data_IF_965443328794
#
_entry.id   IF_965443328794
#
_cell.length_a   1.000
_cell.length_b   1.000
_cell.length_c   1.000
_cell.angle_alpha   90.00
_cell.angle_beta   90.00
_cell.angle_gamma   90.00
#
_symmetry.space_group_name_H-M   'P 1'
#
loop_
_entity.id
_entity.type
_entity.pdbx_description
1 polymer ?
#
# COMPACT_ATOMS: atom_id res chain seq x y z
N UNK A 1 -21.65 19.23 18.59
CA UNK A 1 -20.56 20.10 17.42
C UNK A 1 -18.97 20.66 17.47
N UNK A 2 -18.95 21.58 18.95
CA UNK A 2 -17.70 22.19 19.38
C UNK A 2 -16.42 21.34 19.86
N UNK A 3 -16.90 20.35 20.81
CA UNK A 3 -15.99 19.04 21.37
C UNK A 3 -15.04 18.34 19.91
N UNK A 4 -15.94 17.84 19.08
CA UNK A 4 -15.63 17.63 17.94
C UNK A 4 -14.71 18.25 16.96
N UNK A 5 -15.18 19.75 16.95
CA UNK A 5 -13.96 20.78 16.08
C UNK A 5 -12.66 20.65 17.01
N UNK A 6 -12.95 20.71 18.17
CA UNK A 6 -11.68 20.38 18.78
C UNK A 6 -10.36 19.40 19.51
N UNK A 7 -11.55 18.19 18.79
CA UNK A 7 -10.67 17.13 18.88
C UNK A 7 -10.18 16.38 17.82
N UNK A 8 -10.88 17.09 15.98
CA UNK A 8 -9.90 16.84 14.79
C UNK A 8 -8.51 18.18 14.70
N UNK A 9 -8.93 19.00 15.58
CA UNK A 9 -7.98 20.34 15.67
C UNK A 9 -6.86 19.78 16.50
N UNK A 10 -6.79 19.22 18.01
CA UNK A 10 -5.64 18.47 18.80
C UNK A 10 -5.01 16.89 18.40
N UNK A 11 -5.95 16.66 16.86
CA UNK A 11 -5.59 15.32 16.24
C UNK A 11 -4.50 15.95 15.34
N UNK A 12 -4.76 16.90 14.47
CA UNK A 12 -3.99 17.62 13.48
C UNK A 12 -3.00 18.34 13.87
N UNK A 13 -2.77 19.20 15.04
CA UNK A 13 -1.79 19.55 15.95
C UNK A 13 -0.76 18.89 16.24
N UNK A 14 -0.94 17.39 16.53
CA UNK A 14 -0.83 15.80 17.69
C UNK A 14 0.00 15.61 16.13
N UNK A 15 -0.52 15.23 15.08
CA UNK A 15 0.33 15.27 13.89
C UNK A 15 0.95 15.68 13.30
N UNK A 16 1.00 17.08 13.24
CA UNK A 16 2.26 18.07 12.64
C UNK A 16 3.45 17.68 13.40
N UNK A 17 3.34 17.80 14.88
CA UNK A 17 4.51 17.73 15.61
C UNK A 17 5.20 15.95 15.72
N UNK A 18 4.14 14.83 14.93
CA UNK A 18 5.13 13.67 14.81
C UNK A 18 5.89 13.33 13.72
N UNK A 19 6.85 12.37 14.15
CA UNK A 19 7.38 11.78 12.65
C UNK A 19 6.51 10.71 12.36
N UNK A 20 6.00 10.74 11.19
CA UNK A 20 4.57 9.09 10.62
C UNK A 20 5.45 8.63 9.91
N UNK A 21 5.44 7.63 10.51
CA UNK A 21 6.54 6.44 9.29
C UNK A 21 5.36 4.76 9.31
N UNK A 22 4.43 5.46 9.45
CA UNK A 22 3.13 4.31 9.09
C UNK A 22 3.52 3.87 7.61
N UNK A 23 3.43 3.07 6.96
CA UNK A 23 3.60 2.45 6.08
C UNK A 23 2.73 3.03 5.50
N UNK A 24 1.59 2.64 5.81
CA UNK A 24 0.25 2.24 4.68
C UNK A 24 -0.23 3.56 4.86
N UNK A 25 0.13 5.14 5.27
CA UNK A 25 -0.11 6.18 5.34
C UNK A 25 0.40 7.13 4.68
N UNK A 26 0.08 8.48 3.89
CA UNK A 26 0.56 9.34 3.25
C UNK A 26 -0.59 10.78 3.02
N UNK A 27 0.38 11.59 2.86
CA UNK A 27 -0.70 13.30 2.79
C UNK A 27 -0.79 13.46 1.04
N UNK A 28 -2.19 13.93 0.70
CA UNK A 28 -2.22 15.13 -0.37
C UNK A 28 -1.95 15.75 -0.38
N UNK A 29 -1.08 16.66 -1.36
CA UNK A 29 -1.27 17.63 -1.60
C UNK A 29 -1.80 19.45 -1.27
N UNK A 30 -2.05 20.43 -0.90
CA UNK A 30 -2.71 20.98 -0.62
C UNK A 30 -4.14 21.75 -2.26
N UNK A 31 -3.65 21.21 -3.22
CA UNK A 31 -4.11 21.25 -4.75
C UNK A 31 -5.07 19.95 -5.26
N UNK A 32 -4.64 18.90 -4.20
CA UNK A 32 -5.60 17.51 -4.14
C UNK A 32 -6.28 17.64 -3.52
N UNK A 33 -5.94 18.47 -2.13
CA UNK A 33 -7.38 17.92 -1.11
C UNK A 33 -8.40 19.62 -1.41
N UNK A 34 -8.14 20.33 -2.21
CA UNK A 34 -9.18 21.15 -2.78
C UNK A 34 -10.06 20.39 -3.73
N UNK A 35 -9.47 19.88 -4.40
CA UNK A 35 -10.21 18.87 -5.74
C UNK A 35 -11.07 17.90 -4.90
N UNK A 36 -10.95 17.52 -3.63
CA UNK A 36 -11.56 16.61 -2.88
C UNK A 36 -12.73 17.29 -2.38
N UNK A 37 -12.53 18.39 -1.84
CA UNK A 37 -14.34 19.11 -1.35
C UNK A 37 -14.89 19.48 -2.19
N UNK A 38 -16.06 18.63 -2.34
CA UNK A 38 -16.59 19.03 -3.72
C UNK A 38 -18.64 18.92 -3.84
N UNK A 39 -19.22 19.67 -4.66
CA UNK A 39 -20.53 18.89 -4.97
C UNK A 39 -20.42 17.40 -4.88
N UNK A 40 -19.85 16.69 -5.50
CA UNK A 40 -19.32 15.41 -6.06
C UNK A 40 -19.47 14.52 -4.50
N UNK A 41 -19.55 14.99 -3.06
CA UNK A 41 -19.43 14.68 -1.87
C UNK A 41 -21.16 13.49 -1.60
N UNK A 42 -22.48 14.35 -2.48
CA UNK A 42 -23.21 14.26 -2.24
C UNK A 42 -23.88 13.78 -3.17
N UNK A 43 -23.30 13.10 -4.19
CA UNK A 43 -23.96 12.49 -5.47
C UNK A 43 -24.02 11.17 -5.69
N UNK A 44 -24.94 10.63 -6.38
CA UNK A 44 -25.26 9.17 -6.79
C UNK A 44 -24.92 8.88 -8.14
N UNK A 45 -23.76 7.53 -8.50
CA UNK A 45 -23.44 7.60 -9.78
C UNK A 45 -23.39 6.00 -9.77
N UNK A 46 -24.02 5.27 -9.80
CA UNK A 46 -24.64 3.75 -9.47
C UNK A 46 -24.51 3.19 -11.10
N UNK A 47 -23.78 2.00 -11.33
CA UNK A 47 -23.39 2.15 -12.92
C UNK A 47 -21.96 2.25 -13.38
N UNK A 48 -21.70 2.74 -14.49
CA UNK A 48 -20.89 2.77 -15.19
C UNK A 48 -20.99 4.32 -16.22
N UNK A 49 -20.01 4.82 -16.63
CA UNK A 49 -19.80 5.97 -17.17
C UNK A 49 -20.81 5.90 -18.88
N UNK A 50 -22.05 6.76 -18.88
CA UNK A 50 -22.60 6.87 -19.77
C UNK A 50 -23.64 5.62 -19.90
N UNK A 51 -24.05 4.75 -18.59
CA UNK A 51 -24.99 3.57 -18.41
C UNK A 51 -25.28 3.77 -17.10
N UNK A 52 -25.65 4.94 -16.14
CA UNK A 52 -26.23 5.06 -15.03
C UNK A 52 -27.40 4.97 -15.27
N UNK A 53 -27.76 4.36 -13.40
CA UNK A 53 -28.90 4.51 -13.01
C UNK A 53 -29.42 5.84 -12.23
N UNK A 54 -29.08 6.41 -12.76
CA UNK A 54 -29.24 8.23 -11.74
C UNK A 54 -29.04 9.52 -13.14
N UNK A 55 -29.61 10.17 -13.23
CA UNK A 55 -29.62 11.69 -13.89
C UNK A 55 -28.77 12.86 -13.33
N UNK A 56 -28.39 13.47 -13.79
CA UNK A 56 -27.50 14.44 -13.70
C UNK A 56 -25.75 14.48 -13.66
N UNK A 57 -25.02 13.37 -14.19
CA UNK A 57 -24.24 12.97 -14.49
C UNK A 57 -23.14 12.85 -15.49
N UNK A 58 -23.63 14.07 -16.11
CA UNK A 58 -22.97 14.41 -17.54
C UNK A 58 -21.61 15.00 -17.44
N UNK A 59 -21.41 15.76 -16.23
CA UNK A 59 -20.03 15.81 -15.57
C UNK A 59 -18.98 14.93 -14.88
N UNK A 60 -19.85 13.94 -14.32
CA UNK A 60 -19.04 12.57 -13.56
C UNK A 60 -18.48 11.69 -14.51
N UNK A 61 -19.70 11.74 -15.35
CA UNK A 61 -18.92 10.37 -16.37
C UNK A 61 -17.74 10.94 -16.83
N UNK A 62 -17.60 12.44 -17.78
CA UNK A 62 -16.63 12.94 -18.04
C UNK A 62 -15.02 12.59 -17.02
N UNK A 63 -15.23 13.11 -15.82
CA UNK A 63 -14.62 13.21 -15.25
C UNK A 63 -14.28 11.23 -14.47
N UNK A 64 -15.11 10.67 -14.67
CA UNK A 64 -14.50 9.30 -14.60
C UNK A 64 -13.62 8.45 -15.72
N UNK A 65 -14.45 8.75 -16.64
CA UNK A 65 -13.51 8.70 -18.34
C UNK A 65 -12.56 8.99 -18.12
N UNK A 66 -12.16 10.32 -17.90
CA UNK A 66 -10.89 10.73 -17.75
C UNK A 66 -9.35 10.50 -16.85
N UNK A 67 -10.34 10.07 -15.37
CA UNK A 67 -9.77 8.92 -14.42
C UNK A 67 -8.77 8.10 -14.93
N UNK A 68 -10.00 7.61 -15.60
CA UNK A 68 -9.94 5.48 -15.75
C UNK A 68 -8.75 6.00 -17.20
N UNK A 69 -8.80 6.94 -18.17
CA UNK A 69 -8.26 7.10 -19.40
C UNK A 69 -6.77 7.13 -18.82
N UNK A 70 -6.48 8.17 -18.13
CA UNK A 70 -4.99 8.77 -17.60
C UNK A 70 -4.29 7.54 -17.22
N UNK A 71 -5.38 6.54 -16.38
CA UNK A 71 -4.48 5.56 -15.61
C UNK A 71 -4.46 4.36 -16.27
N UNK A 72 -4.91 4.06 -17.15
CA UNK A 72 -4.87 3.43 -18.35
C UNK A 72 -3.45 3.72 -18.78
N UNK A 73 -3.54 4.47 -19.45
CA UNK A 73 -2.18 5.39 -20.13
C UNK A 73 -1.17 5.03 -19.67
N UNK A 74 -0.81 5.55 -18.35
CA UNK A 74 0.19 5.64 -17.39
C UNK A 74 0.45 4.31 -16.85
N UNK A 75 -0.17 3.26 -16.67
CA UNK A 75 -0.02 1.96 -16.37
C UNK A 75 0.22 0.81 -17.65
N UNK A 76 0.12 1.62 -18.61
CA UNK A 76 -0.20 0.71 -19.95
C UNK A 76 -1.02 -0.69 -20.08
N UNK A 77 -2.19 -0.15 -18.88
CA UNK A 77 -3.40 -1.27 -19.11
C UNK A 77 -4.37 -0.83 -20.15
N UNK A 78 -5.11 -1.97 -20.27
CA UNK A 78 -6.58 -2.12 -21.34
C UNK A 78 -7.68 -1.71 -20.80
N UNK A 79 -7.36 -1.93 -18.98
CA UNK A 79 -8.76 -1.78 -18.02
C UNK A 79 -8.22 -0.88 -16.48
N UNK A 80 -9.18 -0.28 -16.25
CA UNK A 80 -9.18 0.36 -15.27
C UNK A 80 -10.62 0.87 -14.41
N UNK A 81 -10.61 0.34 -13.48
CA UNK A 81 -11.67 -0.06 -12.53
C UNK A 81 -11.87 1.17 -11.17
N UNK A 82 -11.72 2.52 -11.18
CA UNK A 82 -11.42 3.69 -9.93
C UNK A 82 -12.63 3.59 -8.79
N UNK A 83 -13.61 2.70 -8.79
CA UNK A 83 -14.91 2.66 -7.74
C UNK A 83 -14.61 2.07 -6.61
N UNK A 84 -13.35 1.03 -6.49
CA UNK A 84 -13.31 0.21 -5.05
C UNK A 84 -12.87 1.23 -4.20
N UNK A 85 -13.68 1.11 -2.78
CA UNK A 85 -13.57 1.96 -1.86
C UNK A 85 -12.43 2.17 -1.13
N UNK A 86 -11.77 0.43 -1.36
CA UNK A 86 -10.74 0.21 -0.49
C UNK A 86 -9.91 -0.91 -1.86
N UNK A 87 -8.47 -1.07 -1.07
CA UNK A 87 -7.96 -2.13 -2.01
C UNK A 87 -8.18 -3.83 -1.72
N UNK A 88 -8.66 -3.61 -0.29
CA UNK A 88 -9.29 -4.58 0.18
C UNK A 88 -10.73 -4.99 -0.95
N UNK A 89 -11.88 -4.12 -1.23
CA UNK A 89 -12.55 -4.03 -2.36
C UNK A 89 -12.09 -5.04 -3.45
N UNK A 90 -10.60 -3.70 -3.97
CA UNK A 90 -10.86 -3.80 -5.01
C UNK A 90 -9.95 -6.42 -5.36
N UNK A 91 -9.51 -6.50 -4.01
CA UNK A 91 -9.30 -7.78 -4.00
C UNK A 91 -9.85 -8.17 -4.22
N UNK A 92 -11.38 -8.22 -3.12
CA UNK A 92 -12.90 -8.53 -3.63
C UNK A 92 -13.23 -9.31 -5.11
N UNK A 93 -13.32 -7.87 -5.47
CA UNK A 93 -14.04 -7.42 -7.18
C UNK A 93 -13.34 -8.57 -7.79
N UNK A 94 -11.93 -8.74 -7.62
CA UNK A 94 -10.76 -8.96 -8.89
C UNK A 94 -10.88 -10.25 -8.41
N UNK A 95 -11.06 -11.17 -7.57
CA UNK A 95 -10.64 -12.41 -6.84
C UNK A 95 -12.65 -13.17 -6.98
N UNK A 96 -13.52 -12.65 -7.30
CA UNK A 96 -14.79 -13.02 -7.49
C UNK A 96 -14.69 -13.51 -8.88
N UNK A 97 -14.68 -12.11 -9.83
CA UNK A 97 -14.54 -11.80 -10.99
C UNK A 97 -13.94 -12.99 -11.79
N UNK A 98 -12.79 -13.51 -11.21
CA UNK A 98 -12.13 -14.96 -11.78
C UNK A 98 -11.48 -15.63 -11.14
N UNK A 99 -13.11 -16.85 -10.14
CA UNK A 99 -13.05 -17.82 -9.67
C UNK A 99 -14.40 -17.74 -9.01
N UNK A 100 -14.42 -19.03 -8.95
CA UNK A 100 -15.74 -19.54 -7.99
C UNK A 100 -15.33 -20.61 -6.73
N UNK A 101 -16.33 -20.43 -5.73
CA UNK A 101 -16.51 -21.62 -4.18
C UNK A 101 -15.77 -22.66 -4.86
N UNK A 102 -14.71 -22.69 -3.72
CA UNK A 102 -14.07 -24.09 -3.42
C UNK A 102 -12.67 -24.16 -4.78
N UNK A 103 -12.34 -23.04 -5.52
CA UNK A 103 -11.08 -23.11 -6.07
C UNK A 103 -10.36 -22.85 -5.32
N UNK A 104 -9.11 -23.27 -5.73
CA UNK A 104 -7.82 -23.14 -4.91
C UNK A 104 -6.81 -21.88 -5.76
N UNK A 105 -6.59 -21.34 -4.98
CA UNK A 105 -5.30 -20.11 -5.06
C UNK A 105 -4.04 -20.11 -4.16
N UNK A 106 -3.30 -19.08 -4.26
CA UNK A 106 -1.76 -19.36 -3.87
C UNK A 106 -1.63 -18.16 -3.63
N UNK A 107 -1.49 -17.78 -2.10
CA UNK A 107 -0.85 -16.53 -2.01
C UNK A 107 0.39 -16.42 -1.39
N UNK A 108 0.75 -15.43 -1.08
CA UNK A 108 1.98 -15.03 0.44
C UNK A 108 1.02 -15.70 1.57
N UNK A 109 2.31 -16.10 2.84
CA UNK A 109 1.49 -16.00 4.03
C UNK A 109 1.66 -14.71 4.67
N UNK A 110 0.77 -14.43 5.84
CA UNK A 110 0.78 -13.14 6.28
C UNK A 110 2.07 -12.75 7.19
N UNK A 111 3.07 -13.91 7.33
CA UNK A 111 4.05 -13.53 8.18
C UNK A 111 5.24 -12.92 6.83
N UNK A 112 4.96 -13.40 5.71
CA UNK A 112 5.57 -13.01 4.42
C UNK A 112 5.01 -12.21 3.34
N UNK A 113 4.40 -11.09 4.38
CA UNK A 113 4.02 -9.84 3.85
C UNK A 113 2.55 -9.27 3.13
N UNK A 114 1.90 -11.08 3.16
CA UNK A 114 0.28 -10.95 2.41
C UNK A 114 -0.71 -9.96 3.32
N UNK A 115 -1.59 -9.35 2.48
CA UNK A 115 -2.24 -8.95 2.95
C UNK A 115 -3.79 -10.03 3.70
N UNK A 116 -4.12 -9.66 4.78
CA UNK A 116 -5.52 -10.42 5.00
C UNK A 116 -6.74 -10.47 4.26
N UNK A 117 -7.07 -9.64 3.47
CA UNK A 117 -7.88 -10.31 1.99
C UNK A 117 -7.43 -11.70 1.35
N UNK A 118 -6.21 -12.01 1.11
CA UNK A 118 -5.76 -13.01 0.84
C UNK A 118 -5.91 -14.42 1.05
N UNK A 119 -6.28 -14.40 2.94
CA UNK A 119 -6.31 -15.02 3.46
C UNK A 119 -7.93 -15.29 3.35
N UNK A 120 -7.76 -17.12 4.70
CA UNK A 120 -9.23 -17.62 4.80
C UNK A 120 -9.70 -16.31 5.44
N UNK A 121 -8.99 -15.41 6.45
CA UNK A 121 -9.82 -14.42 7.46
C UNK A 121 -10.19 -13.62 6.54
N UNK A 122 -10.08 -13.79 5.51
CA UNK A 122 -10.44 -12.34 4.48
C UNK A 122 -11.48 -12.41 3.21
N UNK A 123 -11.16 -12.24 2.17
CA UNK A 123 -11.86 -11.45 0.89
C UNK A 123 -11.87 -13.12 0.45
N UNK A 124 -10.52 -14.01 0.20
CA UNK A 124 -10.32 -15.13 -0.32
C UNK A 124 -11.45 -16.06 0.46
N UNK A 125 -11.40 -16.54 1.76
CA UNK A 125 -12.06 -17.29 2.74
C UNK A 125 -13.98 -16.90 2.50
N UNK A 126 -13.85 -15.17 2.74
CA UNK A 126 -15.62 -15.08 2.07
C UNK A 126 -16.01 -15.27 0.84
N UNK A 127 -15.48 -15.11 0.04
CA UNK A 127 -15.69 -15.75 -1.47
C UNK A 127 -15.19 -17.47 -1.31
N UNK A 128 -15.29 -18.51 -0.19
CA UNK A 128 -15.32 -19.97 -0.53
C UNK A 128 -14.00 -20.40 -0.60
N UNK A 129 -12.95 -19.93 -1.05
CA UNK A 129 -11.39 -20.14 -1.85
C UNK A 129 -11.29 -20.59 -0.81
N UNK A 130 -10.36 -21.85 -1.51
CA UNK A 130 -9.18 -22.59 -0.50
C UNK A 130 -7.64 -22.27 -1.04
N UNK A 131 -7.37 -21.35 0.63
CA UNK A 131 -5.98 -20.62 0.50
C UNK A 131 -4.59 -21.91 0.40
N UNK A 132 -3.92 -22.03 -0.21
CA UNK A 132 -1.95 -22.00 0.16
C UNK A 132 -1.48 -21.15 0.32
N UNK A 133 -0.62 -21.47 0.59
CA UNK A 133 0.98 -20.56 0.46
C UNK A 133 2.15 -20.87 -0.36
N UNK A 134 2.80 -19.88 -0.98
CA UNK A 134 3.65 -19.95 -2.03
C UNK A 134 5.01 -20.02 -0.94
N UNK A 135 5.94 -20.38 -1.46
CA UNK A 135 6.96 -20.64 -0.90
C UNK A 135 8.13 -19.50 -0.35
N UNK A 136 8.51 -19.17 0.49
CA UNK A 136 9.60 -17.93 0.95
C UNK A 136 11.02 -18.32 1.35
N UNK A 137 11.91 -16.97 1.54
CA UNK A 137 13.32 -17.28 1.98
C UNK A 137 13.13 -16.73 3.25
N UNK A 138 14.22 -17.20 3.73
CA UNK A 138 14.31 -16.26 4.87
C UNK A 138 15.38 -14.86 5.13
N UNK A 139 14.73 -14.44 3.85
CA UNK A 139 15.49 -13.13 3.43
C UNK A 139 14.24 -12.07 2.89
N UNK A 140 13.32 -12.18 3.35
CA UNK A 140 12.18 -11.75 2.51
C UNK A 140 12.06 -11.91 1.45
N UNK A 141 12.25 -12.45 0.62
CA UNK A 141 12.30 -12.63 -0.44
C UNK A 141 11.17 -13.92 -1.02
N UNK A 142 10.56 -14.33 -1.87
CA UNK A 142 9.94 -15.11 -2.68
C UNK A 142 10.87 -15.93 -3.11
N UNK A 143 10.81 -17.65 -3.09
CA UNK A 143 11.50 -18.91 -3.54
C UNK A 143 11.00 -19.12 -4.93
N UNK A 144 11.31 -18.74 -5.95
CA UNK A 144 10.53 -18.49 -7.00
C UNK A 144 10.30 -20.20 -8.01
N UNK A 145 11.29 -20.84 -7.52
CA UNK A 145 11.96 -22.13 -8.28
C UNK A 145 10.72 -22.87 -7.11
N UNK A 146 10.32 -22.67 -5.72
CA UNK A 146 9.69 -23.90 -5.18
C UNK A 146 8.12 -23.34 -5.29
N UNK A 147 8.15 -22.22 -5.14
CA UNK A 147 6.76 -21.60 -5.71
C UNK A 147 6.09 -22.17 -6.90
N UNK A 148 7.16 -22.29 -8.13
CA UNK A 148 6.70 -22.61 -9.13
C UNK A 148 6.41 -24.14 -9.25
N UNK A 149 7.15 -24.94 -8.41
CA UNK A 149 6.88 -26.12 -8.70
C UNK A 149 5.91 -26.71 -7.86
N UNK A 150 5.16 -25.40 -7.11
CA UNK A 150 3.92 -25.59 -6.03
C UNK A 150 2.86 -25.68 -6.94
N UNK A 151 3.16 -24.31 -8.05
CA UNK A 151 1.82 -23.92 -8.78
C UNK A 151 1.53 -25.05 -9.76
N UNK A 152 2.75 -25.71 -10.47
CA UNK A 152 1.97 -27.01 -11.58
C UNK A 152 1.89 -28.14 -10.29
N UNK A 153 2.40 -28.25 -9.18
CA UNK A 153 1.22 -29.18 -8.69
C UNK A 153 -0.42 -28.75 -8.20
N UNK A 154 -0.15 -27.81 -7.76
CA UNK A 154 -1.37 -27.51 -7.25
C UNK A 154 -2.83 -27.21 -7.97
N UNK A 155 -2.07 -26.54 -9.43
CA UNK A 155 -3.34 -26.07 -10.14
C UNK A 155 -3.93 -25.10 -9.77
N UNK A 156 -3.49 -23.83 -9.58
CA UNK A 156 -4.46 -22.68 -8.59
C UNK A 156 -5.27 -22.20 -9.63
N UNK A 157 -6.28 -21.83 -9.50
CA UNK A 157 -7.27 -20.58 -10.27
C UNK A 157 -6.43 -19.76 -10.65
N UNK A 158 -5.74 -18.90 -9.62
CA UNK A 158 -4.95 -17.57 -9.71
C UNK A 158 -4.07 -17.91 -8.54
N UNK A 159 -2.80 -16.91 -8.87
CA UNK A 159 -2.09 -16.72 -7.92
C UNK A 159 -2.26 -15.36 -7.17
N UNK A 160 -2.05 -14.91 -5.69
CA UNK A 160 -2.22 -13.17 -5.47
C UNK A 160 -0.66 -12.92 -5.04
N UNK A 161 0.42 -12.24 -5.65
CA UNK A 161 1.51 -11.93 -4.97
C UNK A 161 1.24 -10.67 -4.72
N UNK A 162 2.36 -9.83 -3.52
CA UNK A 162 2.36 -8.36 -3.18
C UNK A 162 1.54 -8.37 -1.81
N UNK A 163 0.76 -7.16 -1.33
CA UNK A 163 -0.08 -6.97 -0.97
C UNK A 163 0.31 -6.53 0.55
N UNK A 164 1.06 -6.58 1.76
CA UNK A 164 1.39 -5.51 3.11
C UNK A 164 2.90 -5.07 2.89
N UNK A 165 3.40 -6.49 3.13
CA UNK A 165 5.15 -6.11 3.07
C UNK A 165 5.89 -6.40 1.62
N UNK A 166 6.31 -5.82 1.11
CA UNK A 166 6.68 -5.62 -0.08
C UNK A 166 8.04 -5.10 -0.30
N UNK A 167 9.42 -5.90 0.25
CA UNK A 167 11.23 -5.62 0.39
C UNK A 167 11.55 -5.14 -0.99
N UNK A 168 11.49 -6.34 -1.53
CA UNK A 168 12.32 -6.31 -3.06
C UNK A 168 11.20 -6.46 -4.22
N UNK A 169 11.68 -6.15 -5.49
CA UNK A 169 10.41 -6.97 -6.29
C UNK A 169 10.16 -8.32 -6.52
N UNK A 170 8.58 -8.84 -6.84
CA UNK A 170 8.29 -10.29 -7.25
C UNK A 170 8.67 -10.76 -7.99
N UNK A 171 8.98 -12.02 -7.96
CA UNK A 171 9.69 -13.19 -9.48
C UNK A 171 8.39 -12.63 -10.53
N UNK A 172 7.73 -12.35 -10.87
CA UNK A 172 6.53 -12.58 -11.67
C UNK A 172 7.17 -12.81 -13.22
N UNK A 173 8.13 -12.86 -13.71
CA UNK A 173 8.73 -13.28 -14.95
C UNK A 173 8.87 -15.03 -14.94
N UNK A 174 8.92 -15.55 -14.06
CA UNK A 174 9.38 -16.65 -13.21
C UNK A 174 8.49 -17.56 -13.47
N UNK A 175 7.46 -16.64 -12.60
CA UNK A 175 6.09 -17.29 -11.48
C UNK A 175 4.89 -17.34 -12.96
N UNK A 176 5.22 -16.77 -14.40
CA UNK A 176 4.71 -16.49 -15.32
C UNK A 176 4.61 -17.75 -15.77
N UNK A 177 5.54 -18.15 -16.16
CA UNK A 177 5.71 -19.59 -17.23
C UNK A 177 5.14 -20.46 -16.23
N UNK A 178 5.04 -21.08 -15.02
CA UNK A 178 4.30 -22.13 -14.73
C UNK A 178 3.03 -21.63 -14.52
N UNK A 179 2.42 -20.80 -14.20
CA UNK A 179 0.83 -20.29 -14.66
C UNK A 179 0.22 -20.34 -15.89
N UNK A 180 1.25 -19.97 -17.01
CA UNK A 180 0.86 -20.31 -18.23
C UNK A 180 0.72 -22.05 -18.93
N UNK A 181 1.35 -22.74 -17.84
CA UNK A 181 1.54 -23.94 -18.05
C UNK A 181 -0.34 -24.98 -17.52
N UNK A 182 -0.55 -24.64 -16.31
CA UNK A 182 -1.32 -24.57 -15.63
C UNK A 182 -2.97 -23.58 -16.04
N UNK A 183 -3.13 -22.74 -16.68
CA UNK A 183 -4.13 -21.86 -16.85
C UNK A 183 -4.38 -20.75 -15.75
N UNK A 184 -3.09 -20.70 -14.89
CA UNK A 184 -3.48 -19.43 -13.42
C UNK A 184 -3.26 -18.45 -13.96
N UNK A 185 -4.18 -17.13 -13.35
CA UNK A 185 -3.67 -16.03 -13.51
C UNK A 185 -3.53 -15.23 -12.67
N UNK A 186 -2.24 -14.36 -12.73
CA UNK A 186 -1.54 -13.76 -11.45
C UNK A 186 -2.51 -12.57 -11.40
N UNK A 187 -2.48 -12.02 -9.98
CA UNK A 187 -2.93 -11.04 -9.40
C UNK A 187 -1.80 -10.48 -8.89
N UNK A 188 -1.94 -8.89 -9.14
CA UNK A 188 -0.52 -8.15 -8.14
C UNK A 188 -1.28 -7.15 -7.30
N UNK A 189 -0.93 -7.30 -5.65
CA UNK A 189 -1.52 -6.40 -4.81
C UNK A 189 -0.57 -5.32 -4.54
N UNK A 190 -0.70 -4.10 -5.70
CA UNK A 190 0.27 -3.41 -5.38
C UNK A 190 0.15 -2.27 -4.34
N UNK A 191 -0.94 -1.91 -3.07
CA UNK A 191 -0.67 -1.34 -2.37
C UNK A 191 -0.13 -0.97 -1.86
N UNK A 192 0.95 -1.41 -1.36
CA UNK A 192 1.79 -0.56 -0.83
C UNK A 192 3.34 -0.22 -1.67
N UNK A 193 3.18 -0.68 -3.04
CA UNK A 193 3.54 0.09 -3.96
C UNK A 193 3.58 0.88 -5.45
N UNK A 194 2.29 0.98 -5.11
CA UNK A 194 1.58 1.39 -6.59
C UNK A 194 2.65 2.90 -7.15
N UNK A 195 2.79 3.27 -5.64
CA UNK A 195 3.48 5.22 -5.90
C UNK A 195 4.80 4.68 -6.88
N UNK A 196 5.98 3.46 -6.35
CA UNK A 196 6.77 3.74 -6.84
C UNK A 196 7.21 2.94 -8.40
N UNK A 197 6.24 2.24 -8.68
CA UNK A 197 5.46 1.90 -10.01
C UNK A 197 4.62 2.62 -10.85
N UNK A 198 4.21 3.75 -10.26
CA UNK A 198 4.06 4.69 -10.91
C UNK A 198 5.08 5.69 -11.64
N UNK A 199 5.90 5.71 -10.63
CA UNK A 199 7.62 6.16 -10.47
C UNK A 199 8.39 5.75 -11.62
N UNK A 200 8.48 4.43 -11.95
CA UNK A 200 8.94 3.81 -13.09
C UNK A 200 10.57 3.28 -11.64
N UNK A 201 10.17 3.59 -10.63
CA UNK A 201 11.30 2.91 -9.48
C UNK A 201 11.46 1.59 -9.18
N UNK A 202 10.15 0.95 -9.26
CA UNK A 202 9.98 -0.22 -9.22
C UNK A 202 9.90 -1.20 -10.08
N UNK A 203 9.55 -2.27 -9.84
CA UNK A 203 8.89 -3.22 -10.78
C UNK A 203 7.66 -2.62 -11.92
N UNK A 204 7.47 -3.12 -13.17
CA UNK A 204 6.77 -3.45 -13.83
C UNK A 204 5.57 -4.72 -14.10
N UNK A 205 4.68 -4.47 -13.36
CA UNK A 205 3.78 -5.84 -13.06
C UNK A 205 2.92 -6.42 -14.05
N UNK A 206 2.49 -5.35 -14.70
CA UNK A 206 1.70 -5.70 -16.31
C UNK A 206 2.70 -6.10 -17.41
N UNK A 207 3.62 -5.41 -17.74
CA UNK A 207 4.76 -5.73 -18.47
C UNK A 207 5.49 -7.65 -18.28
N UNK A 208 5.36 -7.08 -16.97
CA UNK A 208 6.32 -8.46 -16.39
C UNK A 208 5.35 -9.78 -16.25
N UNK A 209 4.12 -9.74 -16.60
CA UNK A 209 3.26 -10.89 -16.63
C UNK A 209 2.06 -10.90 -16.08
N UNK A 210 1.75 -9.78 -14.33
CA UNK A 210 0.47 -9.95 -13.92
C UNK A 210 -0.62 -10.37 -14.91
N UNK A 211 -1.45 -10.78 -14.76
CA UNK A 211 -3.23 -10.25 -15.46
C UNK A 211 -3.63 -9.02 -14.79
N UNK A 212 -3.69 -8.53 -13.74
CA UNK A 212 -4.38 -7.80 -12.65
C UNK A 212 -3.44 -7.27 -11.40
N UNK A 213 -3.60 -5.75 -11.96
CA UNK A 213 -3.20 -5.37 -10.95
C UNK A 213 -3.98 -4.99 -9.56
N UNK A 214 -4.68 -4.99 -8.20
CA UNK A 214 -5.05 -4.92 -7.56
C UNK A 214 -4.26 -3.82 -6.57
N UNK A 215 -4.77 -2.71 -5.71
CA UNK A 215 -3.87 -1.81 -5.17
C UNK A 215 -5.40 -0.52 -4.26
N UNK A 216 -4.41 0.16 -3.43
CA UNK A 216 -4.73 1.31 -2.44
C UNK A 216 -4.41 2.09 -3.38
N UNK A 217 -5.29 3.92 -2.95
CA UNK A 217 -4.42 5.23 -3.69
C UNK A 217 -3.75 5.72 -2.61
N UNK A 218 -3.63 5.29 -1.55
CA UNK A 218 -2.79 6.64 -0.75
C UNK A 218 -1.88 6.14 0.42
N UNK A 219 -0.94 5.21 -0.09
CA UNK A 219 0.20 4.87 0.27
C UNK A 219 1.51 5.51 -0.45
N UNK A 220 2.20 4.83 -0.92
CA UNK A 220 3.35 5.53 -1.47
C UNK A 220 2.85 6.44 -2.60
N UNK A 221 1.59 6.09 -3.51
CA UNK A 221 0.81 6.86 -4.17
C UNK A 221 0.31 7.63 -3.42
N UNK A 222 0.59 9.25 -3.66
CA UNK A 222 0.18 10.33 -2.91
C UNK A 222 -1.73 10.63 -2.88
N UNK A 223 -2.59 10.00 -3.14
CA UNK A 223 -3.74 10.28 -3.53
C UNK A 223 -5.00 10.01 -2.48
N UNK A 224 -5.82 10.24 -2.62
CA UNK A 224 -7.19 10.13 -1.27
C UNK A 224 -7.43 8.54 -1.23
N UNK A 225 -8.18 8.26 0.02
CA UNK A 225 -7.96 6.90 0.39
C UNK A 225 -8.89 6.28 -0.53
N UNK A 226 -8.87 4.78 -1.28
CA UNK A 226 -9.61 4.03 -1.58
C UNK A 226 -8.92 3.11 -2.24
N UNK A 227 -9.17 2.42 -3.43
CA UNK A 227 -8.56 1.13 -4.24
C UNK A 227 -9.05 1.43 -5.68
N UNK A 228 -8.65 0.53 -6.89
CA UNK A 228 -7.98 0.52 -7.99
C UNK A 228 -8.14 -0.44 -8.63
N UNK A 229 -7.97 -1.26 -9.44
CA UNK A 229 -8.22 -2.52 -10.49
C UNK A 229 -7.50 -1.85 -11.56
N UNK A 230 -6.42 -2.51 -11.88
CA UNK A 230 -6.01 -2.20 -13.67
C UNK A 230 -5.95 -3.15 -13.84
N UNK A 231 -5.80 -3.75 -15.63
CA UNK A 231 -5.07 -5.32 -15.95
C UNK A 231 -5.13 -5.12 -17.40
N UNK A 232 -4.82 -6.17 -17.43
CA UNK A 232 -4.79 -6.64 -19.52
C UNK A 232 -5.42 -7.70 -19.70
N UNK A 233 -7.04 -8.10 -19.69
CA UNK A 233 -7.74 -8.47 -19.30
C UNK A 233 -9.20 -8.68 -20.60
N UNK A 234 -9.32 -9.72 -20.85
CA UNK A 234 -10.49 -9.93 -21.96
C UNK A 234 -11.92 -9.33 -20.95
N UNK A 235 -12.75 -9.14 -22.38
CA UNK A 235 -13.52 -8.32 -21.93
C UNK A 235 -14.75 -8.77 -20.87
N UNK A 236 -14.65 -10.44 -20.94
CA UNK A 236 -15.65 -11.02 -20.11
C UNK A 236 -15.04 -10.57 -18.98
N UNK A 237 -14.08 -10.78 -18.80
CA UNK A 237 -13.25 -10.89 -17.15
C UNK A 237 -13.53 -9.14 -16.59
N UNK A 238 -13.48 -7.93 -17.75
CA UNK A 238 -13.58 -6.43 -16.91
C UNK A 238 -15.15 -6.61 -16.56
N UNK A 239 -16.17 -7.39 -17.47
CA UNK A 239 -17.90 -7.21 -16.81
C UNK A 239 -17.85 -7.82 -16.01
N UNK A 240 -17.29 -8.59 -15.73
CA UNK A 240 -17.29 -9.48 -14.18
C UNK A 240 -16.67 -8.67 -13.00
N UNK A 241 -15.58 -8.09 -13.36
CA UNK A 241 -14.88 -7.39 -12.40
C UNK A 241 -15.98 -6.11 -12.15
N UNK A 242 -16.52 -5.31 -13.19
CA UNK A 242 -17.72 -4.38 -12.75
C UNK A 242 -18.45 -4.44 -11.95
N UNK A 243 -19.29 -5.78 -12.96
CA UNK A 243 -20.29 -6.23 -11.98
C UNK A 243 -20.17 -6.48 -10.50
N UNK A 244 -18.95 -7.37 -9.79
CA UNK A 244 -17.95 -7.77 -8.42
C UNK A 244 -18.36 -6.24 -7.93
N UNK A 245 -17.71 -5.30 -8.18
CA UNK A 245 -17.64 -3.78 -7.94
C UNK A 245 -18.71 -3.38 -7.65
N UNK A 246 -19.84 -3.24 -8.64
CA UNK A 246 -21.55 -2.69 -8.47
C UNK A 246 -22.17 -3.45 -9.30
N UNK A 247 -23.45 -4.47 -8.55
CA UNK A 247 -24.02 -4.05 -7.55
C UNK A 247 -23.60 -5.28 -6.37
N UNK A 248 -22.34 -5.82 -6.69
CA UNK A 248 -22.38 -7.16 -5.62
C UNK A 248 -21.85 -6.49 -4.21
N UNK A 249 -20.58 -5.64 -4.55
CA UNK A 249 -19.65 -5.18 -3.14
C UNK A 249 -20.08 -4.22 -2.80
N UNK A 250 -20.66 -3.31 -3.85
CA UNK A 250 -20.56 -1.98 -3.57
C UNK A 250 -22.14 -1.22 -3.44
N UNK A 251 -22.68 0.00 -3.39
CA UNK A 251 -23.26 0.85 -4.45
C UNK A 251 -22.95 1.74 -4.58
N UNK A 252 -23.09 3.09 -4.42
CA UNK A 252 -22.65 4.19 -4.90
C UNK A 252 -21.15 3.53 -4.23
N UNK A 253 -19.94 4.69 -5.49
CA UNK A 253 -18.58 4.73 -5.04
C UNK A 253 -18.16 6.55 -4.86
N UNK A 254 -17.22 6.85 -3.95
CA UNK A 254 -16.90 8.08 -3.50
C UNK A 254 -16.84 9.10 -4.80
N UNK A 255 -17.52 9.69 -5.47
CA UNK A 255 -17.43 10.47 -6.73
C UNK A 255 -16.15 11.25 -6.30
N UNK A 256 -16.58 12.23 -5.07
CA UNK A 256 -15.49 13.09 -4.96
C UNK A 256 -13.66 12.85 -4.95
N UNK A 257 -13.57 11.59 -4.51
CA UNK A 257 -11.85 11.13 -4.99
C UNK A 257 -11.29 11.29 -6.24
N UNK A 258 -12.25 11.20 -7.35
CA UNK A 258 -11.89 11.36 -8.72
C UNK A 258 -10.72 12.76 -9.02
N UNK A 259 -11.63 13.43 -9.14
CA UNK A 259 -10.93 14.80 -9.49
C UNK A 259 -9.51 14.75 -8.68
N UNK A 260 -9.13 14.48 -6.83
CA UNK A 260 -8.46 14.41 -6.25
C UNK A 260 -7.28 13.36 -6.52
N UNK A 261 -7.61 12.20 -7.52
CA UNK A 261 -7.31 11.31 -7.89
C UNK A 261 -6.44 11.22 -9.07
N UNK A 262 -7.12 12.05 -9.97
CA UNK A 262 -6.66 12.34 -11.48
C UNK A 262 -5.22 13.63 -10.69
N UNK A 263 -5.72 14.49 -10.13
CA UNK A 263 -4.46 15.12 -9.28
C UNK A 263 -3.29 14.76 -8.86
N UNK A 264 -3.40 13.69 -7.88
CA UNK A 264 -2.63 12.81 -7.59
C UNK A 264 -1.38 12.43 -8.69
N UNK A 265 -2.43 11.86 -9.59
CA UNK A 265 -1.64 11.12 -10.65
C UNK A 265 -0.76 11.97 -11.92
N UNK A 266 -1.54 13.13 -11.98
CA UNK A 266 -0.65 14.17 -12.91
C UNK A 266 0.68 14.65 -11.64
N UNK A 267 0.54 15.34 -10.34
CA UNK A 267 1.99 15.23 -9.60
C UNK A 267 3.03 13.73 -10.06
N UNK A 268 2.27 12.38 -9.76
CA UNK A 268 3.18 11.08 -10.00
C UNK A 268 4.12 11.49 -11.46
N UNK A 269 3.15 11.74 -12.29
CA UNK A 269 3.70 12.14 -13.30
C UNK A 269 4.56 13.04 -13.55
N UNK A 270 4.72 13.92 -13.36
CA UNK A 270 5.46 15.59 -12.90
C UNK A 270 6.55 14.90 -11.99
N UNK A 271 6.72 15.22 -10.75
CA UNK A 271 7.34 14.66 -9.56
C UNK A 271 7.35 13.56 -9.04
N UNK A 272 7.14 12.20 -9.87
CA UNK A 272 6.95 11.23 -8.73
C UNK A 272 8.52 10.18 -9.23
N UNK A 273 9.30 10.20 -10.35
CA UNK A 273 10.46 10.40 -10.06
C UNK A 273 11.44 10.70 -9.13
N UNK A 274 11.27 11.54 -8.72
CA UNK A 274 12.28 12.19 -7.81
C UNK A 274 12.01 11.56 -6.26
N UNK A 275 10.12 11.70 -6.20
CA UNK A 275 9.52 11.73 -4.61
C UNK A 275 10.39 9.69 -4.39
N UNK A 276 9.86 8.83 -5.99
CA UNK A 276 9.90 7.41 -5.35
C UNK A 276 11.45 7.66 -4.83
N UNK A 277 12.48 8.06 -5.75
CA UNK A 277 13.61 7.82 -5.68
C UNK A 277 13.98 8.24 -4.33
N UNK A 278 13.35 9.44 -3.87
CA UNK A 278 13.97 10.03 -2.42
C UNK A 278 13.47 9.06 -1.59
N UNK A 279 12.29 8.38 -1.68
CA UNK A 279 11.57 7.14 -0.68
C UNK A 279 12.24 5.98 -0.43
N UNK A 280 12.87 5.50 -1.73
CA UNK A 280 14.00 4.57 -1.15
C UNK A 280 15.15 4.83 -0.68
N UNK A 281 15.82 6.12 -1.06
CA UNK A 281 17.02 6.69 -0.43
C UNK A 281 16.91 6.74 1.14
N UNK A 282 15.91 6.75 1.49
CA UNK A 282 15.14 7.63 2.59
C UNK A 282 15.39 5.84 3.12
N UNK A 283 14.77 4.75 2.86
CA UNK A 283 14.36 3.95 3.44
C UNK A 283 15.35 2.99 4.05
N UNK A 284 16.59 3.40 2.74
CA UNK A 284 17.36 2.47 3.25
C UNK A 284 18.71 3.28 3.97
N UNK A 285 18.44 4.39 3.92
CA UNK A 285 19.52 5.09 5.22
C UNK A 285 18.95 4.99 6.36
N UNK A 286 17.61 5.04 6.44
CA UNK A 286 17.21 4.95 7.91
C UNK A 286 17.59 3.09 8.42
N UNK A 287 17.32 2.55 7.67
CA UNK A 287 17.58 0.98 7.98
C UNK A 287 19.18 0.42 8.31
N UNK A 288 19.88 1.45 7.37
CA UNK A 288 21.63 1.35 7.63
C UNK A 288 21.85 1.67 8.79
N UNK A 289 21.38 3.26 9.17
CA UNK A 289 21.54 3.48 10.51
C UNK A 289 21.02 2.99 11.46
N UNK A 290 19.71 2.40 11.65
CA UNK A 290 19.37 1.36 12.80
C UNK A 290 20.01 0.07 12.92
N UNK A 291 20.47 -0.30 12.15
CA UNK A 291 21.59 -1.44 12.05
C UNK A 291 22.89 -0.95 12.54
N UNK A 292 23.44 -0.34 12.04
CA UNK A 292 24.46 0.58 12.55
C UNK A 292 24.69 0.69 13.95
N UNK A 293 23.30 1.27 14.30
CA UNK A 293 23.05 1.44 15.85
C UNK A 293 22.36 0.26 17.03
N UNK A 294 22.63 -1.00 16.42
CA UNK A 294 22.61 -2.08 17.21
C UNK A 294 20.67 -2.76 16.81
N UNK A 295 19.79 -2.19 15.99
CA UNK A 295 18.48 -2.76 15.61
C UNK A 295 19.18 -4.11 14.72
N UNK A 296 18.23 -5.15 14.91
CA UNK A 296 18.19 -6.19 14.30
C UNK A 296 16.96 -5.85 12.75
N UNK A 297 17.44 -5.05 12.13
CA UNK A 297 17.06 -5.31 10.95
C UNK A 297 16.46 -6.33 9.82
N UNK A 298 16.30 -6.60 9.11
CA UNK A 298 15.50 -7.19 8.26
C UNK A 298 16.46 -7.15 7.08
N UNK A 299 16.80 -8.47 6.03
CA UNK A 299 17.26 -8.26 4.71
C UNK A 299 18.45 -7.25 4.44
N UNK A 300 19.08 -7.58 6.04
CA UNK A 300 21.11 -6.99 5.58
C UNK A 300 21.81 -7.15 4.55
N UNK A 301 21.39 -8.61 4.10
CA UNK A 301 22.68 -9.13 2.95
C UNK A 301 22.20 -8.60 1.48
N UNK A 302 20.89 -7.89 1.54
CA UNK A 302 20.14 -7.15 0.56
C UNK A 302 19.79 -6.03 -0.06
N UNK A 303 21.20 -4.93 1.34
CA UNK A 303 20.72 -3.95 1.79
C UNK A 303 18.90 -3.36 2.59
N UNK A 304 19.24 -3.96 3.10
CA UNK A 304 17.57 -4.26 3.47
C UNK A 304 16.41 -4.29 2.86
N UNK A 305 15.87 -3.11 1.90
CA UNK A 305 14.49 -2.53 0.76
C UNK A 305 15.20 -2.00 -0.33
N UNK A 306 14.43 -2.22 -1.04
CA UNK A 306 14.25 -1.44 -2.34
C UNK A 306 12.94 -0.49 -3.01
N UNK A 307 11.96 -0.84 -1.06
CA UNK A 307 10.62 0.20 -1.37
C UNK A 307 11.09 0.96 -0.25
N UNK A 308 9.51 1.58 -0.14
CA UNK A 308 9.63 2.39 1.11
C UNK A 308 9.43 2.05 2.44
N UNK A 309 9.70 0.42 2.75
CA UNK A 309 9.38 0.10 4.05
C UNK A 309 11.20 -0.49 4.15
N UNK A 310 11.13 -0.62 6.38
CA UNK A 310 11.87 -1.06 6.38
C UNK A 310 11.29 -1.99 7.85
N UNK A 311 12.09 -3.42 7.92
CA UNK A 311 11.52 -4.52 9.28
C UNK A 311 12.34 -3.95 10.16
N UNK A 312 11.72 -4.39 10.94
CA UNK A 312 13.07 -4.68 12.38
C UNK A 312 12.21 -5.64 13.62
N UNK A 313 12.97 -6.68 13.88
CA UNK A 313 12.56 -7.55 14.37
C UNK A 313 12.84 -7.29 15.91
N UNK A 314 11.94 -7.14 16.78
CA UNK A 314 12.51 -6.54 18.17
C UNK A 314 12.83 -7.60 19.41
N UNK A 315 12.69 -9.17 18.97
CA UNK A 315 13.53 -9.48 19.32
C UNK A 315 12.27 -11.03 20.43
N UNK A 316 11.24 -10.23 21.08
CA UNK A 316 10.73 -11.23 21.91
C UNK A 316 9.18 -11.17 21.29
N UNK A 317 8.67 -11.90 21.54
CA UNK A 317 6.75 -11.98 20.98
C UNK A 317 6.41 -11.29 21.89
N UNK A 318 5.57 -9.92 21.30
CA UNK A 318 4.82 -8.91 21.59
C UNK A 318 5.85 -7.58 21.72
N UNK A 319 6.96 -7.69 21.67
CA UNK A 319 7.69 -6.41 21.44
C UNK A 319 7.86 -5.50 20.33
N UNK A 320 7.37 -5.67 19.34
CA UNK A 320 6.99 -5.11 18.11
C UNK A 320 5.68 -3.75 19.02
N UNK A 321 4.95 -4.49 19.47
CA UNK A 321 3.50 -3.62 20.21
C UNK A 321 4.46 -2.55 21.38
N UNK A 322 5.09 -3.09 22.19
CA UNK A 322 6.07 -2.65 23.30
C UNK A 322 6.67 -1.19 22.69
N UNK A 323 7.38 -1.67 21.72
CA UNK A 323 8.07 -0.75 20.79
C UNK A 323 7.43 0.51 20.11
N UNK A 324 6.86 0.01 19.37
CA UNK A 324 5.18 0.77 18.78
C UNK A 324 4.46 1.80 19.87
N UNK A 325 4.34 1.43 21.10
CA UNK A 325 3.84 2.09 22.18
C UNK A 325 4.56 3.22 22.83
N UNK A 326 6.44 2.73 23.00
CA UNK A 326 7.13 3.76 23.84
C UNK A 326 7.20 5.09 22.90
N UNK A 327 7.34 4.40 21.34
CA UNK A 327 7.85 5.36 20.19
C UNK A 327 6.72 6.37 20.01
N UNK A 328 5.22 6.20 20.01
CA UNK A 328 4.30 7.00 20.17
C UNK A 328 3.92 7.91 21.01
N UNK A 329 4.49 7.42 22.10
CA UNK A 329 4.94 8.51 23.43
C UNK A 329 5.52 9.11 23.31
N UNK A 330 6.83 9.59 22.09
CA UNK A 330 7.94 9.90 22.05
C UNK A 330 7.87 11.07 20.80
N UNK A 331 6.67 11.00 20.08
CA UNK A 331 6.15 11.22 18.71
C UNK A 331 6.37 11.00 17.52
N UNK A 332 6.91 9.40 17.88
CA UNK A 332 7.56 8.65 16.48
C UNK A 332 6.14 7.50 15.71
N UNK A 333 5.21 7.96 15.51
CA UNK A 333 4.24 6.88 14.50
C UNK A 333 5.04 5.59 13.71
N UNK A 334 4.93 4.38 14.14
CA UNK A 334 5.04 3.38 13.36
C UNK A 334 4.08 2.50 13.46
N UNK A 335 3.80 1.19 13.05
CA UNK A 335 3.27 0.18 13.39
C UNK A 335 3.75 -1.57 13.81
N UNK A 336 3.30 -2.15 14.81
CA UNK A 336 3.77 -3.41 14.96
C UNK A 336 3.15 -4.26 14.06
N UNK A 337 4.07 -5.00 13.92
CA UNK A 337 3.62 -6.28 12.16
C UNK A 337 4.29 -7.12 12.42
N UNK A 338 3.78 -8.20 11.78
CA UNK A 338 4.20 -9.69 11.74
C UNK A 338 5.66 -9.56 10.99
N UNK A 339 6.23 -10.56 11.23
CA UNK A 339 7.58 -10.98 10.19
C UNK A 339 7.74 -12.43 10.46
N UNK A 340 8.83 -12.89 9.21
CA UNK A 340 9.17 -14.09 9.10
C UNK A 340 9.48 -14.87 10.63
N UNK A 341 8.61 -16.09 10.81
CA UNK A 341 9.03 -16.88 12.28
C UNK A 341 8.28 -16.45 13.18
N UNK A 342 7.15 -15.52 12.65
CA UNK A 342 5.97 -15.28 13.94
C UNK A 342 4.74 -15.98 14.16
N UNK A 343 4.87 -16.81 12.82
CA UNK A 343 3.47 -17.44 12.66
C UNK A 343 2.46 -16.70 12.55
N UNK A 344 0.64 -16.41 12.02
CA UNK A 344 -0.09 -16.02 12.13
C UNK A 344 -0.93 -15.13 13.47
N UNK A 345 -0.24 -15.00 14.20
CA UNK A 345 -0.68 -14.17 15.44
C UNK A 345 -0.65 -12.53 15.18
N UNK A 346 -1.30 -11.76 15.16
CA UNK A 346 -1.25 -10.60 14.80
C UNK A 346 -1.12 -9.68 16.40
N UNK A 347 -1.77 -10.83 17.70
CA UNK A 347 -2.07 -9.53 19.00
C UNK A 347 -0.25 -9.43 19.56
N UNK A 348 0.71 -10.69 19.24
CA UNK A 348 1.68 -10.33 19.41
C UNK A 348 3.10 -10.36 18.95
N UNK A 349 3.09 -9.67 18.03
CA UNK A 349 4.15 -9.76 16.77
C UNK A 349 5.63 -8.90 17.35
N UNK A 350 6.52 -9.84 16.76
CA UNK A 350 7.87 -9.61 17.02
C UNK A 350 8.52 -8.02 16.50
N UNK A 351 7.52 -7.88 14.89
CA UNK A 351 7.84 -6.79 14.59
C UNK A 351 7.31 -5.30 14.12
N UNK A 352 8.37 -4.54 14.03
CA UNK A 352 7.76 -3.23 13.83
C UNK A 352 7.96 -2.65 12.57
N UNK A 353 7.45 -2.96 11.26
CA UNK A 353 7.05 -1.76 10.24
C UNK A 353 7.29 -0.56 10.07
N UNK A 354 8.40 -0.20 9.20
CA UNK A 354 9.00 1.74 9.11
C UNK A 354 8.16 1.94 7.57
N UNK A 355 7.77 2.98 7.68
CA UNK A 355 7.63 3.70 5.95
C UNK A 355 7.97 5.15 5.91
N UNK A 356 8.67 5.61 5.03
CA UNK A 356 9.33 6.49 4.86
C UNK A 356 8.48 7.39 3.73
N UNK A 357 7.88 6.90 3.00
CA UNK A 357 6.90 7.60 2.34
C UNK A 357 6.57 9.29 2.20
N UNK A 358 5.54 9.56 3.72
CA UNK A 358 5.15 10.87 4.05
C UNK A 358 6.28 11.59 4.73
N UNK A 359 7.15 11.15 5.43
CA UNK A 359 8.38 12.18 5.68
C UNK A 359 9.00 12.44 5.06
N UNK A 360 9.43 11.55 3.35
CA UNK A 360 10.27 12.33 2.31
C UNK A 360 8.75 13.26 1.41
N UNK A 361 7.38 13.07 1.59
CA UNK A 361 6.47 13.86 1.01
C UNK A 361 6.38 15.40 1.73
N UNK A 362 7.13 15.10 2.93
CA UNK A 362 7.55 16.36 3.98
C UNK A 362 8.72 17.16 3.70
N UNK A 363 9.81 16.39 2.66
CA UNK A 363 11.24 17.15 2.43
C UNK A 363 11.86 16.87 2.99
N UNK A 364 12.08 15.92 3.82
CA UNK A 364 13.00 15.07 4.65
C UNK A 364 13.90 13.98 4.17
N UNK A 365 14.96 13.73 3.98
CA UNK A 365 16.13 13.13 3.24
C UNK A 365 17.01 12.36 4.01
N UNK A 366 18.12 12.03 3.48
CA UNK A 366 19.07 10.54 4.13
C UNK A 366 19.50 11.14 5.64
N UNK A 367 19.82 12.27 6.15
CA UNK A 367 20.21 12.82 7.10
C UNK A 367 19.43 13.00 8.10
N UNK A 368 17.86 13.42 7.60
CA UNK A 368 16.97 13.32 8.66
C UNK A 368 16.33 12.22 9.17
N UNK A 369 16.88 10.62 8.42
CA UNK A 369 16.26 9.72 8.40
C UNK A 369 17.01 8.81 9.47
N UNK A 370 18.84 9.46 9.23
CA UNK A 370 19.97 9.15 10.20
C UNK A 370 19.15 9.85 12.07
N UNK A 371 18.75 10.95 12.10
CA UNK A 371 18.45 11.50 12.91
C UNK A 371 17.27 10.72 13.88
N UNK A 372 16.54 10.43 12.62
CA UNK A 372 15.15 9.57 13.27
C UNK A 372 15.74 8.38 13.83
N UNK A 373 16.57 7.75 13.54
CA UNK A 373 17.13 6.34 14.09
C UNK A 373 17.66 6.57 15.55
N UNK A 374 18.44 7.50 15.37
CA UNK A 374 18.95 8.14 16.78
C UNK A 374 17.76 8.53 17.71
N UNK A 375 16.70 8.69 17.27
CA UNK A 375 15.19 9.17 18.19
C UNK A 375 14.78 7.56 18.74
N UNK A 376 14.96 6.79 18.04
CA UNK A 376 14.77 5.34 18.10
C UNK A 376 15.55 4.69 19.08
N UNK A 377 16.73 4.89 19.08
CA UNK A 377 17.53 4.27 19.71
C UNK A 377 17.51 4.97 21.21
N UNK A 378 17.18 6.05 21.39
CA UNK A 378 17.48 6.62 22.85
C UNK A 378 16.10 6.22 23.66
N UNK A 379 15.28 6.30 22.70
CA UNK A 379 13.79 5.64 23.28
C UNK A 379 13.89 4.23 24.21
N UNK A 380 14.17 3.33 22.36
CA UNK A 380 14.35 1.65 22.83
C UNK A 380 14.99 1.67 23.11
N UNK A 381 16.78 1.58 23.19
CA UNK A 381 17.75 0.71 23.50
C UNK A 381 18.54 1.56 24.62
N UNK A 382 18.39 3.04 24.56
CA UNK A 382 19.21 3.41 25.76
C UNK A 382 17.93 4.13 27.22
N UNK A 383 16.43 3.32 27.02
CA UNK A 383 15.46 4.05 27.72
C UNK A 383 15.44 5.21 28.50
N UNK A 384 15.89 5.92 27.50
CA UNK A 384 15.38 7.45 27.57
C UNK A 384 13.69 7.83 28.04
N UNK A 385 13.61 8.79 28.70
CA UNK A 385 11.78 8.86 28.97
C UNK A 385 11.66 9.40 27.16
N UNK A 386 9.96 8.97 27.04
CA UNK A 386 9.91 9.18 25.43
C UNK A 386 8.92 10.52 25.56
N UNK A 387 8.54 10.89 26.78
CA UNK A 387 8.20 12.69 27.02
C UNK A 387 9.19 13.65 26.89
N UNK A 388 10.47 12.82 26.76
CA UNK A 388 11.89 14.29 27.01
C UNK A 388 12.37 14.02 25.42
N UNK A 389 12.29 13.07 25.04
CA UNK A 389 12.59 12.73 23.50
C UNK A 389 11.12 13.82 22.82
N UNK A 390 10.08 13.12 22.93
CA UNK A 390 8.67 13.81 22.07
C UNK A 390 9.19 15.20 21.65
N UNK A 391 9.67 16.49 22.91
CA UNK A 391 9.81 17.54 22.97
C UNK A 391 11.21 18.06 21.65
N UNK A 392 11.90 17.38 21.57
CA UNK A 392 12.75 17.16 20.52
C UNK A 392 12.35 16.53 19.34
N UNK A 393 11.84 15.77 19.15
CA UNK A 393 10.93 15.18 17.81
C UNK A 393 10.42 16.48 17.40
N UNK A 394 9.46 16.77 18.16
CA UNK A 394 8.26 17.81 17.66
C UNK A 394 9.35 19.49 17.14
N UNK A 395 10.40 19.72 17.44
CA UNK A 395 11.40 20.66 17.47
C UNK A 395 12.23 20.20 15.92
N UNK A 396 12.41 19.31 15.63
CA UNK A 396 12.77 18.53 15.12
C UNK A 396 12.05 18.71 13.31
N UNK A 397 10.65 17.94 13.61
CA UNK A 397 9.22 18.37 12.93
C UNK A 397 9.13 19.76 12.55
N UNK A 398 9.39 20.42 13.15
CA UNK A 398 8.59 21.97 12.77
C UNK A 398 9.70 22.50 11.47
N UNK A 399 10.51 22.22 11.27
CA UNK A 399 11.30 22.67 9.83
C UNK A 399 10.26 21.82 8.97
N UNK A 400 9.59 20.66 9.38
CA UNK A 400 8.77 20.22 7.98
C UNK A 400 7.23 20.08 7.70
N UNK A 401 7.33 21.32 7.30
CA UNK A 401 5.74 21.19 7.39
C UNK A 401 5.07 21.25 5.74
N UNK A 402 5.67 21.15 4.94
CA UNK A 402 5.70 21.59 3.65
C UNK A 402 5.24 20.25 2.79
N UNK A 403 4.57 20.59 2.37
CA UNK A 403 4.35 19.15 1.38
C UNK A 403 5.07 19.77 0.33
N UNK A 404 5.91 18.38 -0.57
CA UNK A 404 6.69 18.84 -1.60
C UNK A 404 6.13 17.82 -2.87
N UNK A 405 7.17 17.77 -3.64
CA UNK A 405 6.81 17.07 -5.03
C UNK A 405 5.30 17.02 -5.31
N UNK A 406 4.53 18.58 -5.43
CA UNK A 406 3.55 18.60 -5.82
C UNK A 406 3.60 19.87 -6.45
N UNK A 407 2.53 20.24 -6.77
CA UNK A 407 1.77 21.97 -7.89
C UNK A 407 1.86 22.98 -7.10
N UNK A 408 2.72 23.87 -6.79
CA UNK A 408 2.56 24.93 -6.51
C UNK A 408 1.21 25.34 -6.53
N UNK A 409 0.11 26.04 -5.38
CA UNK A 409 -0.93 26.93 -5.55
C UNK A 409 -1.23 27.98 -6.41
#
# INVERSE_FOLDING_TARGET
>A
MKKMVSLAAKHNEWRQSCVNLIASENVMSPACERLYVSDLMHRYAEGIPHKRYYQGLQYVDQIEDLVQEEFKKHFGADFCDVRPISGTLANYAAFAAISARGDRILSLGVEHGSHVSHEKAGAAGTLGLEVEWLEYNNDCTMNAELSCAKILKIKPKFIVIGGSVILFPQPIQELRKACDEVGAKIIYDAAHVLGLIAAGIFQDPLREGADIITTSTHKTFPGPQGGMILGNIDEETQKKIQAAVFPQFSSNHHLHRMPALYGALREMQTFGKDYATQIVKNAQALARELHNLGFNVLAGDRGFTQSHQVLVNCGQPGFGGEFAGLLERANIILNKNIIPGDGVNPKNPRGIRIGTQEMTRFGMKEDEMNQIAKFIKRVVLDKESPESVAKEVGAFRADFQTVRYCFSD
#
